data_IF_571272926515
#
_entry.id   IF_571272926515
#
_cell.length_a   1.000
_cell.length_b   1.000
_cell.length_c   1.000
_cell.angle_alpha   90.00
_cell.angle_beta   90.00
_cell.angle_gamma   90.00
#
_symmetry.space_group_name_H-M   'P 1'
#
loop_
_entity.id
_entity.type
_entity.pdbx_description
1 polymer ?
#
# COMPACT_ATOMS: atom_id res chain seq x y z
N UNK A 1 5.66 -26.40 3.52
CA UNK A 1 6.23 -25.10 2.86
C UNK A 1 7.40 -24.77 2.11
N UNK A 2 6.82 -24.16 0.58
CA UNK A 2 8.33 -23.81 -0.06
C UNK A 2 8.59 -22.09 -0.30
N UNK A 3 9.41 -21.30 -0.22
CA UNK A 3 9.35 -19.54 -0.12
C UNK A 3 10.48 -19.49 -1.14
N UNK A 4 9.82 -19.08 -1.96
CA UNK A 4 10.88 -18.34 -3.12
C UNK A 4 10.80 -17.04 -3.24
N UNK A 5 12.49 -16.47 -2.98
CA UNK A 5 12.50 -14.72 -2.99
C UNK A 5 13.54 -15.09 -4.53
N UNK A 6 12.27 -13.82 -5.70
CA UNK A 6 13.09 -13.98 -6.62
C UNK A 6 14.13 -12.44 -6.99
N UNK A 7 15.48 -12.49 -7.67
CA UNK A 7 16.37 -11.79 -7.65
C UNK A 7 15.56 -10.45 -8.18
N UNK A 8 14.87 -9.04 -7.57
CA UNK A 8 14.48 -8.38 -8.22
C UNK A 8 15.59 -7.01 -8.06
N UNK A 9 16.38 -7.13 -8.07
CA UNK A 9 17.60 -6.09 -7.51
C UNK A 9 17.19 -5.93 -5.89
N UNK A 10 16.96 -4.41 -6.32
CA UNK A 10 16.40 -3.84 -5.48
C UNK A 10 15.05 -3.37 -4.98
N UNK A 11 14.04 -4.31 -4.08
CA UNK A 11 12.71 -4.25 -4.19
C UNK A 11 12.27 -5.76 -3.54
N UNK A 12 10.74 -6.00 -3.44
CA UNK A 12 10.81 -7.17 -3.48
C UNK A 12 9.86 -8.02 -4.22
N UNK A 13 10.15 -9.52 -4.14
CA UNK A 13 9.00 -10.24 -4.35
C UNK A 13 9.05 -11.66 -4.72
N UNK A 14 8.19 -12.38 -3.85
CA UNK A 14 8.34 -13.50 -3.10
C UNK A 14 6.99 -14.37 -3.43
N UNK A 15 7.29 -16.21 -3.67
CA UNK A 15 6.07 -16.69 -4.18
C UNK A 15 5.94 -17.26 -2.96
N UNK A 16 4.75 -17.40 -1.86
CA UNK A 16 5.10 -18.54 -0.68
C UNK A 16 3.78 -19.62 -1.48
N UNK A 17 4.52 -20.74 -1.00
CA UNK A 17 3.84 -22.42 -1.90
C UNK A 17 3.65 -23.21 -0.64
N UNK A 18 2.48 -23.47 -0.88
CA UNK A 18 2.09 -24.90 0.50
C UNK A 18 1.25 -25.69 -1.10
N UNK A 19 0.55 -26.74 -0.15
CA UNK A 19 0.05 -27.81 -0.99
C UNK A 19 -1.54 -27.20 -1.64
N UNK A 20 -1.68 -26.41 -0.58
CA UNK A 20 -3.21 -25.54 -0.70
C UNK A 20 -3.22 -24.64 -1.69
N UNK A 21 -2.41 -23.53 -1.87
CA UNK A 21 -2.62 -22.50 -2.00
C UNK A 21 -0.78 -21.62 -3.04
N UNK A 22 -1.37 -20.70 -3.30
CA UNK A 22 0.25 -20.02 -3.61
C UNK A 22 -0.01 -18.40 -3.18
N UNK A 23 0.66 -18.15 -2.55
CA UNK A 23 0.71 -16.23 -2.17
C UNK A 23 2.14 -15.84 -2.71
N UNK A 24 1.77 -14.78 -3.79
CA UNK A 24 2.91 -13.79 -4.23
C UNK A 24 2.95 -12.86 -3.52
N UNK A 25 4.06 -12.51 -2.54
CA UNK A 25 3.80 -10.72 -1.82
C UNK A 25 5.34 -10.24 -2.35
N UNK A 26 4.35 -9.39 -2.91
CA UNK A 26 4.88 -8.11 -3.69
C UNK A 26 5.71 -8.88 -5.06
N UNK A 27 5.59 -7.36 -6.30
CA UNK A 27 6.41 -7.90 -7.28
C UNK A 27 6.92 -6.49 -7.50
N UNK A 28 7.65 -5.89 -7.82
CA UNK A 28 8.39 -4.39 -7.53
C UNK A 28 10.23 -4.86 -8.02
N UNK A 29 10.36 -3.79 -8.56
CA UNK A 29 11.94 -3.43 -8.46
C UNK A 29 12.61 -2.00 -8.43
N UNK A 30 12.84 -1.17 -7.83
CA UNK A 30 13.40 0.31 -8.24
C UNK A 30 14.22 0.32 -9.18
N UNK A 31 15.29 -0.33 -9.65
CA UNK A 31 16.24 -0.16 -10.35
C UNK A 31 15.95 -0.44 -12.01
N UNK A 32 15.88 0.29 -12.93
CA UNK A 32 15.62 -0.12 -14.09
C UNK A 32 16.39 -1.26 -14.73
N UNK A 33 17.61 -1.93 -14.09
CA UNK A 33 18.20 -2.65 -14.68
C UNK A 33 19.27 -3.34 -13.47
N UNK A 34 18.89 -4.80 -13.53
CA UNK A 34 18.85 -5.78 -12.43
C UNK A 34 20.34 -6.65 -13.15
N UNK A 35 21.38 -6.58 -12.86
CA UNK A 35 22.45 -7.73 -12.99
C UNK A 35 22.42 -7.20 -14.20
N UNK A 36 22.97 -6.34 -14.94
CA UNK A 36 23.10 -5.72 -16.23
C UNK A 36 21.16 -5.68 -17.23
N UNK A 37 20.72 -6.98 -16.58
CA UNK A 37 19.40 -7.03 -17.61
C UNK A 37 18.51 -6.18 -17.04
N UNK A 38 17.49 -5.50 -18.48
CA UNK A 38 16.66 -4.71 -17.96
C UNK A 38 15.75 -5.36 -17.12
N UNK A 39 15.12 -4.71 -16.83
CA UNK A 39 14.19 -4.76 -15.69
C UNK A 39 12.61 -5.59 -16.17
N UNK A 40 12.25 -5.05 -17.35
CA UNK A 40 11.25 -5.60 -18.23
C UNK A 40 11.74 -7.19 -18.37
N UNK A 41 12.68 -7.69 -18.58
CA UNK A 41 13.29 -9.02 -18.93
C UNK A 41 13.36 -9.83 -17.81
N UNK A 42 13.43 -9.37 -16.89
CA UNK A 42 13.50 -10.25 -15.28
C UNK A 42 11.75 -10.18 -14.87
N UNK A 43 11.24 -9.56 -14.97
CA UNK A 43 9.99 -9.02 -14.72
C UNK A 43 9.13 -10.61 -15.79
N UNK A 44 9.51 -10.48 -16.54
CA UNK A 44 9.22 -11.29 -17.81
C UNK A 44 9.60 -12.88 -17.57
N UNK A 45 10.75 -13.18 -16.66
CA UNK A 45 11.00 -14.53 -16.46
C UNK A 45 10.04 -14.71 -15.10
N UNK A 46 9.91 -14.06 -14.13
CA UNK A 46 9.30 -13.81 -13.28
C UNK A 46 7.36 -14.13 -13.44
N UNK A 47 6.74 -13.48 -14.39
CA UNK A 47 5.86 -13.53 -14.66
C UNK A 47 5.80 -15.33 -15.82
N UNK A 48 6.68 -15.29 -16.09
CA UNK A 48 6.49 -16.68 -16.64
C UNK A 48 6.70 -18.01 -15.67
N UNK A 49 7.06 -18.03 -14.45
CA UNK A 49 7.17 -18.96 -13.73
C UNK A 49 5.78 -18.90 -13.19
N UNK A 50 5.39 -17.65 -12.67
CA UNK A 50 4.05 -17.45 -12.23
C UNK A 50 2.58 -18.17 -13.35
N UNK A 51 2.82 -18.25 -14.27
CA UNK A 51 1.72 -18.61 -15.16
C UNK A 51 2.21 -20.42 -15.00
N UNK A 52 3.02 -20.86 -14.59
CA UNK A 52 2.71 -22.23 -14.55
C UNK A 52 1.94 -22.83 -12.96
N UNK A 53 2.12 -21.54 -12.20
CA UNK A 53 0.60 -21.88 -11.06
C UNK A 53 -0.55 -21.94 -11.27
N UNK A 54 -1.62 -22.38 -10.92
CA UNK A 54 -2.70 -22.21 -10.90
C UNK A 54 -3.56 -21.73 -10.54
N UNK A 55 -3.45 -21.88 -9.29
CA UNK A 55 -4.30 -20.73 -8.14
C UNK A 55 -3.48 -20.49 -7.28
N UNK A 56 -3.11 -18.92 -7.97
CA UNK A 56 -2.51 -17.82 -7.38
C UNK A 56 -3.41 -16.61 -6.26
N UNK A 57 -2.86 -16.03 -5.47
CA UNK A 57 -3.68 -14.84 -4.57
C UNK A 57 -1.97 -13.88 -5.07
N UNK A 58 -2.30 -12.62 -4.77
CA UNK A 58 -1.04 -11.72 -4.57
C UNK A 58 -1.33 -10.43 -3.35
N UNK A 59 -0.50 -10.53 -2.53
CA UNK A 59 -0.09 -9.51 -1.47
C UNK A 59 0.58 -7.99 -1.72
N UNK A 60 0.29 -7.06 -1.74
CA UNK A 60 0.86 -6.03 -1.94
C UNK A 60 1.39 -5.50 -0.28
N UNK A 61 2.43 -4.83 0.19
CA UNK A 61 2.82 -5.16 1.32
C UNK A 61 3.19 -3.43 2.01
N UNK A 62 3.11 -2.52 0.55
CA UNK A 62 3.04 -1.64 0.55
C UNK A 62 2.98 -0.89 -0.78
N UNK A 63 2.62 0.07 -1.04
CA UNK A 63 2.62 1.20 -2.33
C UNK A 63 3.53 1.93 -2.69
N UNK A 64 4.97 1.39 -2.74
CA UNK A 64 6.10 1.59 -2.95
C UNK A 64 6.76 1.30 -4.54
N UNK A 65 6.87 1.50 -5.30
CA UNK A 65 7.31 1.44 -6.56
C UNK A 65 8.01 0.27 -6.89
N UNK A 66 8.90 -0.17 -6.17
CA UNK A 66 9.96 -1.24 -5.53
C UNK A 66 9.07 -2.70 -5.30
N UNK A 67 7.66 -2.56 -5.04
CA UNK A 67 6.96 -3.27 -4.90
C UNK A 67 6.02 -3.79 -5.31
N UNK A 68 5.29 -2.86 -6.13
CA UNK A 68 4.29 -2.77 -7.73
C UNK A 68 4.61 -2.64 -8.53
N UNK A 69 6.12 -1.91 -9.07
CA UNK A 69 6.01 -1.76 -10.76
C UNK A 69 6.15 -3.32 -11.18
N UNK A 70 6.24 -4.38 -11.04
CA UNK A 70 6.20 -5.78 -11.60
C UNK A 70 4.78 -6.02 -11.78
N UNK A 71 3.46 -5.93 -10.93
CA UNK A 71 2.37 -5.84 -11.22
C UNK A 71 1.59 -4.77 -12.09
N UNK A 72 2.15 -3.86 -11.65
CA UNK A 72 1.79 -2.42 -13.13
C UNK A 72 2.27 -3.17 -14.39
N UNK A 73 3.38 -3.36 -14.85
CA UNK A 73 3.59 -3.87 -15.81
C UNK A 73 3.24 -5.02 -16.47
N UNK A 74 2.69 -6.57 -15.48
CA UNK A 74 1.98 -7.25 -15.70
C UNK A 74 0.65 -6.91 -16.05
N UNK A 75 -0.43 -6.04 -15.64
CA UNK A 75 -1.10 -5.94 -16.07
C UNK A 75 -1.47 -5.04 -17.13
N UNK A 76 -0.39 -4.17 -17.76
CA UNK A 76 -0.10 -3.33 -18.92
C UNK A 76 -0.01 -4.10 -19.64
N UNK A 77 0.97 -5.03 -20.13
CA UNK A 77 1.21 -5.68 -21.23
C UNK A 77 1.85 -7.03 -21.35
N UNK A 78 1.30 -8.00 -20.10
CA UNK A 78 1.68 -9.15 -20.13
C UNK A 78 -0.31 -9.65 -19.55
N UNK A 79 -1.03 -9.35 -20.69
CA UNK A 79 -2.31 -9.64 -20.65
C UNK A 79 -2.91 -10.93 -19.52
N UNK A 80 -2.48 -11.59 -20.82
CA UNK A 80 -2.74 -13.00 -20.95
C UNK A 80 -2.36 -13.60 -19.08
N UNK A 81 -1.61 -13.58 -19.21
CA UNK A 81 -0.64 -13.76 -17.54
C UNK A 81 -1.02 -13.70 -16.41
N UNK A 82 -2.10 -12.74 -16.57
CA UNK A 82 -2.93 -12.11 -15.17
C UNK A 82 -4.14 -13.23 -14.88
N UNK A 83 -3.83 -13.65 -13.80
CA UNK A 83 -4.95 -14.54 -12.98
C UNK A 83 -4.11 -14.78 -11.62
N UNK A 84 -4.90 -14.02 -11.01
CA UNK A 84 -4.85 -13.90 -9.73
C UNK A 84 -6.36 -13.80 -9.27
N UNK A 85 -6.52 -14.74 -8.28
CA UNK A 85 -8.56 -14.51 -7.53
C UNK A 85 -8.14 -13.82 -6.93
N UNK A 86 -7.52 -13.34 -5.99
CA UNK A 86 -7.78 -11.74 -4.92
C UNK A 86 -6.41 -11.04 -4.85
N UNK A 87 -6.34 -9.97 -4.72
CA UNK A 87 -5.43 -8.95 -4.17
C UNK A 87 -6.01 -8.70 -2.71
N UNK A 88 -4.70 -8.61 -1.61
CA UNK A 88 -4.34 -8.13 -0.55
C UNK A 88 -3.69 -6.84 -0.33
N UNK A 89 -4.03 -5.91 0.10
CA UNK A 89 -3.97 -4.37 0.21
C UNK A 89 -3.52 -4.13 1.80
N UNK A 90 -2.64 -3.52 1.85
CA UNK A 90 -2.60 -2.74 3.66
C UNK A 90 -4.15 -1.69 3.87
N UNK A 91 -4.79 -1.50 4.63
CA UNK A 91 -5.85 -1.64 5.05
C UNK A 91 -5.61 0.28 5.02
N UNK A 92 -5.73 1.05 4.07
CA UNK A 92 -5.95 2.50 4.58
C UNK A 92 -7.12 3.14 3.80
N UNK A 93 -8.02 2.72 3.36
CA UNK A 93 -9.28 2.77 3.41
C UNK A 93 -10.57 2.55 3.85
N UNK A 94 -10.51 1.48 4.94
CA UNK A 94 -11.95 1.42 5.30
C UNK A 94 -12.86 2.63 6.64
N UNK A 95 -11.73 3.14 7.24
CA UNK A 95 -12.67 4.01 7.99
C UNK A 95 -12.41 5.27 7.05
N UNK A 96 -13.66 6.01 7.72
CA UNK A 96 -13.74 7.64 7.01
C UNK A 96 -12.34 8.46 7.02
N UNK A 97 -11.78 8.31 8.27
CA UNK A 97 -10.42 8.91 8.83
C UNK A 97 -9.73 8.95 7.45
N UNK A 98 -9.83 7.62 7.11
CA UNK A 98 -8.44 7.29 6.15
C UNK A 98 -8.45 8.16 5.37
N UNK A 99 -9.22 9.18 4.72
CA UNK A 99 -8.83 10.10 3.71
C UNK A 99 -7.46 11.06 4.07
N UNK A 100 -7.55 11.16 5.08
CA UNK A 100 -5.78 12.49 5.64
C UNK A 100 -4.74 11.45 5.66
N UNK A 101 -5.04 9.99 6.07
CA UNK A 101 -3.99 9.38 5.74
C UNK A 101 -3.41 9.40 4.00
N UNK A 102 -4.32 9.13 3.28
CA UNK A 102 -4.17 9.35 1.84
C UNK A 102 -4.10 10.47 1.45
N UNK A 103 -4.23 11.63 1.70
CA UNK A 103 -4.21 13.28 1.34
C UNK A 103 -3.04 13.23 1.68
N UNK A 104 -2.15 12.70 2.83
CA UNK A 104 -0.34 12.49 2.80
C UNK A 104 0.44 11.82 1.89
N UNK A 105 -0.52 10.57 1.62
CA UNK A 105 0.31 9.75 0.24
C UNK A 105 0.19 10.20 -0.63
N UNK A 106 -0.90 11.16 -1.21
CA UNK A 106 -0.55 11.40 -2.58
C UNK A 106 0.01 12.94 -2.72
N UNK A 107 0.13 13.71 -1.51
CA UNK A 107 0.88 14.69 -1.28
C UNK A 107 2.12 13.92 -1.39
N UNK A 108 2.56 12.65 -1.07
CA UNK A 108 4.01 12.19 -0.66
C UNK A 108 4.67 11.86 -2.17
N UNK A 109 3.15 11.36 -3.20
CA UNK A 109 3.18 10.71 -4.77
C UNK A 109 4.18 11.80 -5.53
N UNK A 110 3.66 13.57 -5.27
CA UNK A 110 4.10 14.62 -5.99
C UNK A 110 5.54 15.70 -5.08
N UNK A 111 5.84 15.14 -4.27
CA UNK A 111 6.99 15.81 -3.58
C UNK A 111 8.49 15.24 -4.68
N UNK A 112 9.39 16.14 -4.87
CA UNK A 112 10.29 15.81 -5.70
C UNK A 112 11.24 15.34 -5.13
N UNK A 113 11.49 15.10 -3.48
CA UNK A 113 12.45 14.26 -3.22
C UNK A 113 11.81 13.07 -3.05
N UNK A 114 10.45 12.62 -3.04
CA UNK A 114 9.69 11.68 -3.24
C UNK A 114 9.53 10.70 -5.11
N UNK A 115 9.58 12.06 -5.58
CA UNK A 115 9.68 11.48 -7.38
C UNK A 115 10.70 10.46 -7.78
N UNK A 116 10.75 9.44 -8.00
CA UNK A 116 11.33 8.70 -9.17
C UNK A 116 11.37 9.60 -10.54
N UNK A 117 12.51 9.17 -11.06
CA UNK A 117 12.83 10.11 -12.28
C UNK A 117 12.30 8.71 -13.12
N UNK A 118 10.41 9.22 -14.05
CA UNK A 118 10.22 8.52 -14.90
C UNK A 118 8.76 8.31 -14.18
N UNK A 119 7.66 8.94 -14.90
CA UNK A 119 6.66 8.67 -14.71
C UNK A 119 5.77 7.35 -14.79
N UNK A 120 5.13 6.44 -13.75
CA UNK A 120 4.05 5.58 -13.90
C UNK A 120 3.92 4.12 -12.46
N UNK A 121 4.31 5.10 -11.00
CA UNK A 121 3.73 4.20 -10.40
C UNK A 121 3.12 4.72 -9.12
N UNK A 122 2.35 5.14 -9.11
CA UNK A 122 1.27 6.17 -8.25
C UNK A 122 0.07 5.34 -7.54
N UNK A 123 -0.54 5.70 -6.72
CA UNK A 123 -1.93 4.97 -6.76
C UNK A 123 -3.38 4.93 -7.02
N UNK A 124 -2.57 5.93 -8.49
CA UNK A 124 -3.70 6.29 -9.66
C UNK A 124 -3.29 4.98 -10.35
N UNK A 125 -2.36 4.92 -10.88
CA UNK A 125 -1.94 4.08 -11.61
C UNK A 125 -2.39 2.38 -11.26
N UNK A 126 -2.44 2.36 -9.97
CA UNK A 126 -2.62 0.91 -9.66
C UNK A 126 -4.59 1.29 -9.43
N UNK A 127 -5.19 2.18 -9.10
CA UNK A 127 -6.71 1.97 -9.59
C UNK A 127 -6.92 2.00 -10.63
N UNK A 128 -6.27 2.43 -11.80
CA UNK A 128 -6.48 2.39 -13.26
C UNK A 128 -6.55 0.54 -13.71
N UNK A 129 -5.36 -0.07 -13.28
CA UNK A 129 -4.80 -0.93 -13.13
C UNK A 129 -5.94 -1.77 -12.98
N UNK A 130 -6.24 -1.86 -11.56
CA UNK A 130 -7.15 -2.84 -10.72
C UNK A 130 -8.84 -2.54 -11.39
N UNK A 131 -9.23 -1.51 -11.21
CA UNK A 131 -10.11 -1.28 -12.16
C UNK A 131 -10.26 -2.19 -13.70
N UNK A 132 -9.47 -1.50 -14.24
CA UNK A 132 -9.97 -2.12 -15.60
C UNK A 132 -9.65 -3.86 -15.88
N UNK A 133 -9.23 -4.92 -14.75
CA UNK A 133 -9.51 -6.12 -14.33
C UNK A 133 -10.26 -6.51 -13.50
N UNK A 134 -10.94 -5.49 -13.15
CA UNK A 134 -12.32 -5.59 -12.02
C UNK A 134 -11.58 -6.85 -10.73
N UNK A 135 -11.12 -6.68 -10.30
CA UNK A 135 -10.14 -7.47 -9.54
C UNK A 135 -11.14 -7.32 -7.84
N UNK A 136 -11.04 -8.40 -7.06
CA UNK A 136 -11.47 -8.03 -6.49
C UNK A 136 -10.50 -7.64 -5.03
N UNK A 137 -10.47 -7.22 -4.19
CA UNK A 137 -9.44 -7.00 -3.41
C UNK A 137 -10.16 -6.70 -1.88
N UNK A 138 -9.23 -7.40 -1.23
CA UNK A 138 -9.49 -7.49 0.38
C UNK A 138 -8.21 -6.53 1.22
N UNK A 139 -8.74 -5.45 2.31
CA UNK A 139 -8.06 -4.71 2.68
C UNK A 139 -7.54 -5.30 4.17
N UNK A 140 -6.44 -5.57 4.64
CA UNK A 140 -5.72 -6.04 5.69
C UNK A 140 -5.30 -4.86 6.79
N UNK A 141 -5.79 -5.17 7.86
CA UNK A 141 -5.26 -4.39 8.89
C UNK A 141 -4.92 -5.58 10.01
N UNK A 142 -4.20 -4.98 11.20
CA UNK A 142 -3.79 -5.47 12.56
C UNK A 142 -4.82 -6.43 12.92
N UNK A 143 -5.01 -7.69 13.40
CA UNK A 143 -6.21 -8.95 13.08
C UNK A 143 -6.31 -9.34 12.70
N UNK A 144 -6.58 -8.81 10.65
CA UNK A 144 -7.13 -9.60 9.58
C UNK A 144 -6.81 -10.79 9.57
N UNK A 145 -7.32 -11.90 9.52
CA UNK A 145 -7.16 -13.30 8.92
C UNK A 145 -7.11 -13.20 7.54
N UNK A 146 -6.50 -13.89 6.59
CA UNK A 146 -6.10 -13.83 5.19
C UNK A 146 -5.72 -15.54 5.01
N UNK A 147 -5.76 -15.71 3.89
CA UNK A 147 -5.73 -17.38 2.98
C UNK A 147 -5.86 -18.40 4.23
N UNK A 148 -6.92 -18.29 5.09
CA UNK A 148 -7.07 -19.00 5.99
C UNK A 148 -5.95 -19.61 7.19
N UNK A 149 -4.84 -18.77 7.48
CA UNK A 149 -3.41 -19.43 7.73
C UNK A 149 -3.03 -18.18 8.74
N UNK A 150 -3.35 -17.18 7.95
CA UNK A 150 -2.23 -15.67 8.10
C UNK A 150 -3.11 -14.69 9.16
N UNK A 151 -2.26 -14.18 9.93
CA UNK A 151 -2.97 -13.11 10.65
C UNK A 151 -2.21 -11.81 10.35
N UNK A 152 -2.37 -10.43 9.64
CA UNK A 152 -2.12 -9.34 9.81
C UNK A 152 -1.62 -8.14 10.99
N UNK A 153 -0.31 -8.06 11.45
CA UNK A 153 -0.26 -7.43 12.55
C UNK A 153 -0.44 -5.70 12.36
N UNK A 154 -0.01 -5.48 10.97
CA UNK A 154 -0.12 -4.18 10.90
C UNK A 154 -0.51 -3.98 9.33
N UNK A 155 -0.90 -2.26 8.82
CA UNK A 155 -0.97 -1.24 9.69
C UNK A 155 -2.59 -1.59 10.63
N UNK A 156 -2.07 -1.13 12.10
CA UNK A 156 -2.84 -0.64 13.40
C UNK A 156 -3.79 0.87 12.73
N UNK A 157 -4.98 0.73 12.26
CA UNK A 157 -5.60 1.95 11.73
C UNK A 157 -5.52 2.91 12.73
N UNK A 158 -5.56 2.90 14.48
CA UNK A 158 -5.93 4.21 15.10
C UNK A 158 -4.34 4.73 15.18
N UNK A 159 -3.61 3.72 15.35
CA UNK A 159 -1.84 3.84 15.32
C UNK A 159 -1.55 4.76 14.35
N UNK A 160 -2.26 4.22 12.72
CA UNK A 160 -1.77 5.14 11.55
C UNK A 160 -2.35 6.66 11.73
N UNK A 161 -3.78 6.44 12.05
CA UNK A 161 -4.81 7.88 12.49
C UNK A 161 -3.93 9.30 13.18
N UNK A 162 -3.57 8.45 14.46
CA UNK A 162 -3.43 9.30 15.26
C UNK A 162 -1.48 10.01 14.83
N UNK A 163 -1.06 9.20 13.59
CA UNK A 163 0.32 9.90 13.63
C UNK A 163 -0.03 10.85 11.96
N UNK A 164 -1.22 10.55 11.65
CA UNK A 164 -1.71 11.13 10.41
C UNK A 164 -1.89 12.34 10.83
N UNK A 165 -3.17 12.51 12.24
CA UNK A 165 -3.37 13.67 12.72
C UNK A 165 -2.20 14.68 12.93
N UNK A 166 -1.27 14.54 13.40
CA UNK A 166 -0.15 15.27 13.70
C UNK A 166 0.44 16.05 13.03
N UNK A 167 0.81 15.18 11.42
CA UNK A 167 1.76 15.58 10.15
C UNK A 167 0.60 16.24 9.27
N UNK A 168 -0.78 16.34 9.59
CA UNK A 168 -1.41 16.73 8.78
C UNK A 168 -2.20 18.19 9.33
N UNK A 169 -2.07 18.39 10.69
CA UNK A 169 -2.62 19.31 11.64
C UNK A 169 -1.11 20.74 11.19
N UNK A 170 -0.08 20.13 11.12
CA UNK A 170 1.00 20.64 10.72
C UNK A 170 1.02 21.44 9.56
N UNK A 171 0.51 20.99 8.57
CA UNK A 171 0.28 21.26 6.66
C UNK A 171 -1.03 21.82 6.61
N UNK A 172 -2.16 21.82 7.11
CA UNK A 172 -3.31 22.53 6.85
C UNK A 172 -3.17 24.05 7.49
N UNK A 173 -2.36 24.43 8.66
CA UNK A 173 -2.48 25.68 9.15
C UNK A 173 -2.57 26.71 8.03
N UNK A 174 -1.64 26.77 7.16
CA UNK A 174 -1.38 27.97 6.30
C UNK A 174 -1.86 27.68 4.46
N UNK A 175 -2.66 26.25 4.41
CA UNK A 175 -2.81 25.76 3.20
C UNK A 175 -4.02 25.02 3.27
N UNK A 176 -4.79 25.81 4.09
CA UNK A 176 -6.65 25.11 4.11
C UNK A 176 -7.05 24.70 2.80
N UNK A 177 -7.41 25.89 1.90
CA UNK A 177 -8.55 25.68 0.44
C UNK A 177 -7.44 23.68 -0.11
N UNK A 178 -6.03 24.19 -0.58
CA UNK A 178 -5.27 23.49 -1.12
C UNK A 178 -5.69 21.78 -0.17
N UNK A 179 -5.75 21.28 0.81
CA UNK A 179 -5.38 20.36 1.78
C UNK A 179 -7.08 20.65 1.72
N UNK A 180 -8.07 20.98 2.20
CA UNK A 180 -9.40 20.56 1.83
C UNK A 180 -9.52 19.93 0.76
N UNK A 181 -9.31 20.73 -0.62
CA UNK A 181 -9.22 19.84 -1.57
C UNK A 181 -8.64 18.88 -1.99
N UNK A 182 -7.48 18.39 -1.88
CA UNK A 182 -6.62 17.26 -1.58
C UNK A 182 -7.57 15.97 -0.89
N UNK A 183 -7.97 16.69 0.12
CA UNK A 183 -8.67 15.64 1.21
C UNK A 183 -10.34 15.36 0.58
N UNK A 184 -10.94 15.62 -0.22
CA UNK A 184 -12.19 15.44 -1.34
C UNK A 184 -11.54 14.40 -2.05
N UNK A 185 -10.42 14.96 -3.34
CA UNK A 185 -9.57 13.81 -3.91
C UNK A 185 -9.63 12.50 -3.35
N UNK A 186 -9.38 12.53 -2.00
CA UNK A 186 -8.84 11.50 -1.12
C UNK A 186 -9.71 10.40 -0.63
N UNK A 187 -11.09 11.18 -0.50
CA UNK A 187 -11.98 10.40 0.07
C UNK A 187 -12.62 9.87 -1.36
N UNK A 188 -12.45 10.43 -2.28
CA UNK A 188 -13.23 10.32 -3.85
C UNK A 188 -12.16 9.06 -4.25
N UNK A 189 -10.70 8.88 -4.02
CA UNK A 189 -9.55 7.75 -4.05
C UNK A 189 -10.24 6.54 -3.11
N UNK A 190 -10.59 6.81 -1.80
CA UNK A 190 -10.88 6.22 -1.15
C UNK A 190 -12.01 4.89 -0.95
N UNK A 191 -13.05 5.76 -1.82
CA UNK A 191 -14.32 5.13 -2.06
C UNK A 191 -14.46 4.62 -3.34
N UNK A 192 -13.21 5.06 -3.80
CA UNK A 192 -13.23 3.77 -5.11
C UNK A 192 -12.49 2.68 -5.08
N UNK A 193 -11.64 2.62 -3.98
CA UNK A 193 -10.42 1.23 -4.11
C UNK A 193 -11.86 0.29 -2.80
N UNK A 194 -12.98 1.10 -1.40
CA UNK A 194 -14.19 0.51 -1.19
C UNK A 194 -14.95 -0.51 -2.12
N UNK A 195 -15.48 0.11 -2.95
CA UNK A 195 -15.77 -0.33 -4.22
C UNK A 195 -15.30 -1.19 -5.12
N UNK A 196 -14.16 -2.07 -4.92
CA UNK A 196 -13.48 -2.88 -5.20
C UNK A 196 -13.83 -3.87 -4.52
N UNK A 197 -14.14 -3.94 -2.92
CA UNK A 197 -13.87 -5.05 -1.88
C UNK A 197 -15.21 -5.26 -1.69
N UNK A 198 -16.51 -4.97 -2.16
CA UNK A 198 -18.00 -4.89 -2.39
C UNK A 198 -18.18 -6.23 -3.59
N UNK A 199 -18.98 -7.21 -3.19
CA UNK A 199 -19.62 -8.12 -3.89
C UNK A 199 -20.48 -7.14 -5.04
N UNK A 200 -20.05 -7.17 -6.12
CA UNK A 200 -21.02 -6.88 -7.12
C UNK A 200 -21.98 -8.04 -7.55
N UNK A 201 -23.51 -7.82 -7.56
CA UNK A 201 -24.16 -8.74 -7.49
C UNK A 201 -24.15 -9.76 -9.09
N UNK A 202 -23.55 -10.78 -9.07
CA UNK A 202 -24.08 -11.63 -10.74
C UNK A 202 -25.01 -11.24 -11.97
N UNK A 203 -25.78 -10.10 -11.33
CA UNK A 203 -27.23 -9.76 -12.42
C UNK A 203 -26.63 -8.88 -13.35
N UNK A 204 -25.18 -8.18 -13.21
CA UNK A 204 -25.40 -7.47 -14.59
C UNK A 204 -24.39 -7.88 -15.63
N UNK A 205 -24.60 -9.41 -15.46
CA UNK A 205 -23.64 -10.00 -17.20
C UNK A 205 -24.64 -10.25 -17.97
N UNK A 206 -25.87 -9.79 -18.24
CA UNK A 206 -27.51 -10.06 -19.43
C UNK A 206 -27.76 -8.95 -19.55
N UNK A 207 -27.48 -8.37 -20.56
CA UNK A 207 -28.49 -7.62 -21.08
C UNK A 207 -29.29 -6.51 -21.04
N UNK A 208 -29.09 -5.32 -21.42
CA UNK A 208 -29.78 -4.68 -22.42
C UNK A 208 -30.57 -5.07 -23.61
N UNK A 209 -32.02 -4.99 -23.51
CA UNK A 209 -32.59 -3.74 -24.31
C UNK A 209 -34.01 -3.21 -23.82
N UNK A 210 -33.76 -1.75 -24.87
CA UNK A 210 -34.79 -0.92 -24.51
C UNK A 210 -36.43 -1.14 -24.71
N UNK A 211 -37.03 -0.47 -23.74
CA UNK A 211 -38.90 0.27 -24.26
C UNK A 211 -39.94 0.75 -23.26
N UNK A 212 -39.76 1.90 -23.30
CA UNK A 212 -40.76 3.19 -23.69
C UNK A 212 -41.19 3.29 -22.76
N UNK A 213 -41.90 4.81 -22.69
CA UNK A 213 -42.21 6.09 -22.26
C UNK A 213 -43.65 5.40 -21.67
N UNK A 214 -43.86 7.06 -20.59
CA UNK A 214 -45.26 7.41 -20.39
C UNK A 214 -44.94 8.56 -19.73
N UNK A 215 -45.58 9.73 -20.26
CA UNK A 215 -45.65 11.35 -19.36
C UNK A 215 -46.78 11.13 -18.26
N UNK A 216 -46.61 11.92 -17.40
CA UNK A 216 -47.74 13.02 -16.81
C UNK A 216 -47.01 14.31 -16.24
N UNK A 217 -47.61 15.19 -16.43
CA UNK A 217 -47.26 16.69 -15.88
C UNK A 217 -48.00 17.01 -15.09
N UNK A 218 -47.18 18.11 -14.23
CA UNK A 218 -48.56 19.10 -13.23
C UNK A 218 -48.16 18.57 -12.04
N UNK A 219 -47.55 19.69 -10.71
CA UNK A 219 -47.99 20.94 -10.63
C UNK A 219 -47.38 21.42 -9.60
N UNK A 220 -47.50 22.86 -9.58
CA UNK A 220 -46.64 24.40 -8.81
C UNK A 220 -47.07 24.32 -7.34
N UNK A 221 -46.06 24.39 -6.63
CA UNK A 221 -46.42 25.37 -5.88
C UNK A 221 -44.88 26.05 -4.71
N UNK A 222 -44.59 27.40 -5.08
CA UNK A 222 -43.76 28.20 -4.18
C UNK A 222 -43.89 28.46 -3.37
N UNK A 223 -43.38 28.43 -2.14
CA UNK A 223 -43.31 29.13 -0.88
C UNK A 223 -42.60 29.55 -0.35
N UNK A 224 -41.72 31.05 -0.38
CA UNK A 224 -41.19 31.80 -0.34
C UNK A 224 -41.23 31.88 1.62
N UNK A 225 -39.86 31.97 2.29
CA UNK A 225 -40.02 32.79 3.50
C UNK A 225 -38.64 32.99 3.93
N UNK A 226 -38.25 34.45 3.99
CA UNK A 226 -37.28 35.34 3.78
C UNK A 226 -37.07 35.43 5.44
N UNK A 227 -35.55 35.58 5.58
CA UNK A 227 -34.63 36.77 6.40
C UNK A 227 -34.49 35.85 8.18
N UNK A 228 -34.03 36.31 8.50
CA UNK A 228 -32.64 36.80 8.79
C UNK A 228 -31.80 36.89 10.19
N UNK A 229 -30.47 36.85 10.15
CA UNK A 229 -29.71 36.59 11.52
C UNK A 229 -28.40 37.69 11.06
N UNK A 230 -27.60 38.43 11.63
CA UNK A 230 -26.75 39.07 11.12
C UNK A 230 -26.10 38.89 12.61
N UNK A 231 -24.55 38.37 12.48
CA UNK A 231 -23.69 38.74 13.82
C UNK A 231 -22.30 39.27 12.99
N UNK A 232 -21.58 40.40 13.49
CA UNK A 232 -20.48 40.56 12.95
C UNK A 232 -19.44 40.39 13.62
N UNK A 233 -18.44 40.36 13.25
CA UNK A 233 -16.67 39.72 13.51
C UNK A 233 -15.90 40.44 15.20
N UNK A 234 -15.32 38.98 15.28
CA UNK A 234 -14.12 39.26 16.26
C UNK A 234 -12.70 38.24 15.84
N UNK A 235 -11.60 39.06 15.45
CA UNK A 235 -10.68 38.04 15.20
C UNK A 235 -9.92 37.73 16.51
N UNK A 236 -9.83 36.30 16.66
CA UNK A 236 -8.29 35.73 17.10
C UNK A 236 -7.57 34.66 16.93
N UNK A 237 -6.31 34.95 16.25
CA UNK A 237 -5.76 33.76 15.11
C UNK A 237 -6.07 32.64 15.74
N UNK A 238 -6.75 31.51 15.22
CA UNK A 238 -7.68 30.29 15.35
C UNK A 238 -6.83 29.64 14.20
N UNK A 239 -5.90 28.82 15.09
CA UNK A 239 -5.21 27.56 14.03
C UNK A 239 -5.89 26.47 13.48
N UNK A 240 -6.24 26.24 12.39
CA UNK A 240 -6.76 24.90 11.45
C UNK A 240 -6.47 23.84 12.09
N UNK A 241 -6.85 23.24 12.39
CA UNK A 241 -7.24 21.70 12.43
C UNK A 241 -7.76 20.53 12.02
N UNK A 242 -7.77 19.02 11.76
CA UNK A 242 -7.92 18.06 11.05
C UNK A 242 -9.25 18.03 11.81
N UNK A 243 -10.06 18.32 13.04
CA UNK A 243 -11.34 18.26 13.76
C UNK A 243 -12.36 19.42 12.76
N UNK A 244 -11.40 20.64 12.92
CA UNK A 244 -12.35 21.74 12.12
C UNK A 244 -12.77 21.47 10.42
N UNK A 245 -11.79 20.78 10.06
CA UNK A 245 -12.18 20.15 8.77
C UNK A 245 -13.07 18.98 8.96
N UNK A 246 -13.45 18.07 9.46
CA UNK A 246 -14.30 17.52 9.70
C UNK A 246 -15.85 18.12 10.14
N UNK A 247 -15.53 19.22 10.93
CA UNK A 247 -16.85 20.16 10.88
C UNK A 247 -16.99 20.66 9.52
N UNK A 248 -16.16 21.26 8.91
CA UNK A 248 -16.26 22.28 8.07
C UNK A 248 -16.99 21.21 6.65
N UNK A 249 -16.55 20.02 6.53
CA UNK A 249 -17.11 19.14 5.89
C UNK A 249 -18.68 18.50 5.95
N UNK A 250 -18.49 18.37 7.53
CA UNK A 250 -20.36 18.08 7.57
C UNK A 250 -20.90 19.29 7.46
N UNK A 251 -20.30 20.53 7.36
CA UNK A 251 -21.56 21.66 7.42
C UNK A 251 -21.57 21.92 6.08
N UNK A 252 -20.71 21.38 4.72
CA UNK A 252 -20.95 21.65 3.44
C UNK A 252 -21.50 20.50 3.00
N UNK A 253 -21.65 19.51 3.64
CA UNK A 253 -22.47 18.42 3.38
C UNK A 253 -23.84 18.29 3.74
N UNK A 254 -24.51 19.92 3.90
CA UNK A 254 -26.10 19.79 4.45
C UNK A 254 -26.61 20.47 3.26
N UNK A 255 -26.06 20.46 2.22
CA UNK A 255 -26.96 21.29 1.12
C UNK A 255 -26.97 20.63 -0.39
N UNK A 256 -27.36 19.36 -0.12
CA UNK A 256 -28.13 18.24 -0.73
C UNK A 256 -29.82 18.90 -0.78
N UNK A 257 -30.28 19.62 -2.24
CA UNK A 257 -31.16 20.34 -2.05
C UNK A 257 -32.18 18.89 -2.73
N UNK A 258 -33.25 18.81 -2.14
CA UNK A 258 -33.99 17.50 -2.26
C UNK A 258 -34.28 17.19 -3.52
N UNK A 259 -33.56 17.02 -4.65
CA UNK A 259 -34.38 16.42 -5.87
C UNK A 259 -34.22 14.67 -5.52
N UNK A 260 -35.62 14.23 -5.39
CA UNK A 260 -35.86 12.70 -5.45
C UNK A 260 -35.06 12.24 -6.45
N UNK A 261 -33.38 12.14 -6.74
CA UNK A 261 -32.99 11.33 -7.87
C UNK A 261 -33.34 9.53 -7.54
N UNK A 262 -33.90 8.44 -8.15
CA UNK A 262 -34.11 7.43 -7.95
C UNK A 262 -32.40 7.00 -7.57
N UNK A 263 -32.44 5.91 -6.18
CA UNK A 263 -31.23 5.45 -5.97
C UNK A 263 -30.34 4.98 -6.80
N UNK A 264 -31.12 4.26 -8.14
CA UNK A 264 -30.05 3.86 -8.94
C UNK A 264 -29.28 4.59 -9.91
N UNK A 265 -29.55 6.37 -10.02
CA UNK A 265 -29.52 6.97 -10.86
C UNK A 265 -28.19 7.54 -9.89
N UNK A 266 -28.18 7.85 -8.17
CA UNK A 266 -27.51 8.62 -7.74
C UNK A 266 -25.99 7.49 -7.64
N UNK A 267 -26.05 5.86 -7.51
CA UNK A 267 -25.38 4.89 -7.74
C UNK A 267 -24.81 4.86 -9.20
N UNK A 268 -25.53 5.27 -9.93
CA UNK A 268 -24.86 5.12 -11.40
C UNK A 268 -24.11 6.46 -11.65
N UNK A 269 -24.35 8.25 -10.68
CA UNK A 269 -23.48 8.93 -10.79
C UNK A 269 -22.59 8.68 -10.42
N UNK A 270 -22.46 7.94 -8.80
CA UNK A 270 -21.32 8.00 -8.06
C UNK A 270 -20.24 6.88 -9.10
N UNK A 271 -20.70 6.17 -9.34
CA UNK A 271 -20.14 4.94 -10.40
C UNK A 271 -19.26 6.24 -11.52
N UNK A 272 -19.76 7.00 -12.21
CA UNK A 272 -19.18 8.03 -12.86
C UNK A 272 -18.23 8.85 -12.73
N UNK A 273 -18.42 8.70 -11.38
CA UNK A 273 -17.68 9.75 -10.49
C UNK A 273 -16.34 8.94 -10.24
N UNK A 274 -16.41 7.91 -10.00
CA UNK A 274 -15.54 6.68 -9.30
C UNK A 274 -14.37 6.49 -10.14
N UNK A 275 -14.29 7.44 -10.89
CA UNK A 275 -13.07 6.96 -12.40
C UNK A 275 -11.65 7.53 -12.42
N UNK A 276 -10.68 6.27 -12.11
CA UNK A 276 -9.35 6.60 -11.81
C UNK A 276 -8.90 8.08 -13.19
N UNK A 277 -8.98 7.53 -14.42
CA UNK A 277 -8.94 8.87 -14.97
C UNK A 277 -8.92 10.43 -14.70
N UNK A 278 -10.47 10.42 -14.27
CA UNK A 278 -10.69 11.73 -13.49
C UNK A 278 -10.48 12.03 -12.23
N UNK A 279 -9.96 11.52 -11.66
CA UNK A 279 -9.64 11.63 -10.23
C UNK A 279 -8.23 11.89 -10.29
N UNK A 280 -7.10 11.46 -11.09
CA UNK A 280 -6.26 12.16 -11.24
C UNK A 280 -5.82 13.16 -12.80
N UNK A 281 -6.90 13.28 -13.16
CA UNK A 281 -7.22 14.86 -13.62
C UNK A 281 -7.35 15.85 -13.02
N UNK A 282 -8.32 15.62 -11.89
CA UNK A 282 -8.53 16.64 -10.61
C UNK A 282 -7.27 16.97 -9.78
N UNK A 283 -6.75 15.70 -10.02
CA UNK A 283 -5.43 16.09 -8.74
C UNK A 283 -4.18 16.75 -9.55
N UNK A 284 -4.16 16.27 -10.96
CA UNK A 284 -3.44 17.11 -11.90
C UNK A 284 -3.51 18.42 -11.87
N UNK A 285 -5.19 19.15 -12.17
CA UNK A 285 -5.49 20.76 -11.51
C UNK A 285 -5.03 21.25 -10.53
N UNK A 286 -5.39 20.74 -9.33
CA UNK A 286 -4.80 21.01 -7.97
C UNK A 286 -3.32 21.06 -8.32
N UNK A 287 -2.50 20.49 -8.48
CA UNK A 287 -1.17 20.25 -8.69
C UNK A 287 -0.87 21.90 -9.46
N UNK A 288 -1.69 22.04 -10.50
CA UNK A 288 -1.41 23.53 -10.93
C UNK A 288 -1.86 24.59 -10.72
N UNK A 289 -2.43 24.22 -9.38
CA UNK A 289 -2.41 25.86 -8.84
C UNK A 289 -1.18 26.35 -7.59
N UNK A 290 -1.19 27.73 -7.59
CA UNK A 290 -0.46 28.52 -6.44
C UNK A 290 -0.38 28.04 -5.20
N UNK A 291 -1.40 27.51 -4.79
CA UNK A 291 -1.96 27.39 -3.59
C UNK A 291 -1.03 25.84 -2.85
N UNK A 292 -0.99 24.91 -3.73
CA UNK A 292 -0.62 23.65 -4.16
C UNK A 292 0.71 23.83 -4.19
N UNK A 293 1.24 24.07 -4.98
CA UNK A 293 2.39 24.50 -5.01
C UNK A 293 3.24 24.95 -3.74
N UNK A 294 2.65 25.99 -3.26
CA UNK A 294 3.00 26.75 -1.75
C UNK A 294 3.16 25.53 -0.36
N UNK A 295 1.74 24.66 -0.63
CA UNK A 295 1.96 23.49 0.47
C UNK A 295 2.53 22.45 -0.15
N UNK A 296 3.18 22.16 -1.45
CA UNK A 296 3.89 21.23 -1.68
C UNK A 296 5.12 21.45 -1.23
N UNK A 297 5.68 22.83 -1.22
CA UNK A 297 7.05 23.42 -1.04
C UNK A 297 7.30 23.75 0.94
N UNK A 298 6.13 23.78 1.18
CA UNK A 298 5.80 23.51 3.07
C UNK A 298 5.80 21.82 3.25
N UNK A 299 5.63 21.36 2.68
CA UNK A 299 5.72 19.70 2.77
C UNK A 299 7.19 19.40 2.51
N UNK A 300 7.74 19.88 1.19
CA UNK A 300 9.39 19.78 1.45
C UNK A 300 10.05 19.97 2.07
N UNK A 301 9.54 21.01 2.78
CA UNK A 301 10.89 21.98 4.08
C UNK A 301 10.26 20.43 5.27
N UNK A 302 9.06 19.84 5.55
CA UNK A 302 8.77 19.13 6.35
C UNK A 302 9.31 17.65 6.04
N UNK A 303 10.29 17.55 4.50
CA UNK A 303 10.15 16.15 4.03
C UNK A 303 10.50 15.17 4.02
N UNK A 304 11.18 14.90 5.20
CA UNK A 304 11.60 13.64 5.66
C UNK A 304 10.31 12.97 6.53
N UNK A 305 9.85 13.23 7.15
CA UNK A 305 8.03 12.99 7.25
C UNK A 305 7.09 12.28 6.65
N UNK A 306 7.21 12.96 5.30
CA UNK A 306 6.11 12.57 4.34
C UNK A 306 6.81 11.65 3.15
N UNK A 307 8.36 11.67 3.25
CA UNK A 307 8.35 9.91 2.89
C UNK A 307 8.67 8.84 3.23
N UNK A 308 8.94 8.86 4.38
CA UNK A 308 8.88 8.14 5.58
C UNK A 308 7.29 7.13 6.22
N UNK A 309 6.39 8.45 5.48
CA UNK A 309 4.91 7.88 5.85
C UNK A 309 4.51 7.08 5.32
N UNK A 310 5.09 6.67 3.84
CA UNK A 310 4.70 5.15 2.96
C UNK A 310 4.92 3.85 3.72
N UNK A 311 5.96 4.19 4.34
CA UNK A 311 6.55 2.98 5.10
C UNK A 311 5.57 2.99 6.16
N UNK A 312 5.10 3.44 7.28
CA UNK A 312 3.82 4.14 8.19
C UNK A 312 2.73 2.47 7.69
N UNK A 313 1.85 2.66 6.60
CA UNK A 313 1.18 1.90 5.95
C UNK A 313 1.57 0.36 5.83
N UNK A 314 2.95 -0.35 5.82
CA UNK A 314 3.62 -1.07 5.78
C UNK A 314 3.00 -2.35 5.72
N UNK A 315 2.32 -3.04 5.37
CA UNK A 315 1.60 -4.59 6.07
C UNK A 315 2.69 -5.50 6.33
N UNK A 316 2.38 -6.11 7.96
CA UNK A 316 3.05 -7.23 8.30
C UNK A 316 2.73 -8.59 8.77
N UNK A 317 2.59 -9.49 8.65
CA UNK A 317 1.86 -10.57 8.53
C UNK A 317 3.01 -11.66 9.14
N UNK A 318 1.61 -12.82 9.64
CA UNK A 318 2.46 -13.91 10.16
C UNK A 318 1.57 -14.98 10.31
N UNK A 319 1.86 -16.90 10.46
CA UNK A 319 1.18 -17.55 10.36
C UNK A 319 -0.28 -17.32 12.11
N UNK A 320 -1.35 -17.86 11.80
CA UNK A 320 -2.21 -17.30 12.80
C UNK A 320 -1.98 -18.18 13.89
N UNK A 321 -2.01 -19.81 14.04
CA UNK A 321 -1.13 -20.59 14.87
C UNK A 321 0.29 -20.93 14.58
N UNK A 322 0.68 -20.95 15.81
CA UNK A 322 1.97 -21.42 16.14
C UNK A 322 2.18 -22.60 15.69
N UNK A 323 3.61 -23.30 15.35
CA UNK A 323 4.20 -24.45 14.97
C UNK A 323 5.53 -24.29 14.18
N UNK A 324 5.79 -25.35 13.79
CA UNK A 324 7.31 -25.61 13.62
C UNK A 324 7.67 -24.84 12.44
N UNK A 325 6.68 -24.34 11.52
CA UNK A 325 6.87 -23.73 10.14
C UNK A 325 6.15 -22.32 10.09
N UNK A 326 6.71 -21.56 11.39
CA UNK A 326 6.39 -20.25 11.66
C UNK A 326 7.09 -19.33 10.21
N UNK A 327 6.28 -18.45 9.90
CA UNK A 327 6.60 -17.01 8.91
C UNK A 327 6.53 -16.15 9.41
N UNK A 328 7.40 -15.07 9.57
CA UNK A 328 7.12 -13.74 10.08
C UNK A 328 7.36 -13.27 8.58
N UNK A 329 6.38 -12.08 7.74
CA UNK A 329 6.52 -11.39 6.81
C UNK A 329 6.45 -10.26 7.39
N UNK A 330 7.43 -8.80 7.73
CA UNK A 330 7.50 -7.75 8.04
C UNK A 330 7.35 -6.70 7.12
N UNK A 331 7.31 -7.13 5.70
CA UNK A 331 7.00 -6.30 4.65
C UNK A 331 8.33 -5.00 4.61
N UNK A 332 7.70 -3.78 4.66
CA UNK A 332 8.80 -2.44 5.23
C UNK A 332 8.05 -1.67 6.48
N UNK A 333 7.74 -3.03 7.39
CA UNK A 333 7.37 -2.23 8.47
C UNK A 333 9.00 -1.35 9.56
N UNK A 334 8.69 0.09 9.75
CA UNK A 334 9.37 0.48 10.60
C UNK A 334 10.11 0.17 12.27
N UNK A 335 11.56 0.15 12.64
CA UNK A 335 11.55 -0.52 13.75
C UNK A 335 10.87 -0.05 15.45
N UNK A 336 9.89 1.32 14.79
CA UNK A 336 9.59 1.56 16.24
C UNK A 336 8.44 0.28 16.29
N UNK A 337 7.58 0.44 15.21
CA UNK A 337 5.81 -0.24 14.72
C UNK A 337 6.73 -1.93 15.13
N UNK A 338 7.71 -2.61 14.80
CA UNK A 338 8.37 -3.78 14.96
C UNK A 338 8.22 -4.02 16.21
N UNK A 339 9.05 -2.85 17.36
CA UNK A 339 8.51 -2.75 18.19
C UNK A 339 7.76 -3.36 19.14
N UNK A 340 6.86 -2.38 18.91
CA UNK A 340 5.15 -2.16 19.08
C UNK A 340 4.74 -3.47 19.32
N UNK A 341 4.79 -4.81 17.93
CA UNK A 341 4.71 -5.56 17.46
C UNK A 341 4.84 -6.69 18.56
N UNK A 342 6.28 -6.57 18.57
CA UNK A 342 7.02 -7.33 19.63
C UNK A 342 6.84 -7.57 21.05
N UNK A 343 6.20 -6.46 21.26
CA UNK A 343 6.04 -6.07 22.96
C UNK A 343 4.61 -6.48 23.03
N UNK A 344 3.79 -6.43 21.93
CA UNK A 344 2.27 -7.28 21.95
C UNK A 344 1.78 -6.11 22.73
N UNK A 345 1.72 -4.47 21.92
CA UNK A 345 1.35 -3.72 22.25
C UNK A 345 -0.52 -3.51 23.24
N UNK A 346 -0.98 -4.11 22.65
CA UNK A 346 -2.78 -4.06 22.62
C UNK A 346 -3.01 -5.23 23.38
N UNK A 347 -1.78 -6.35 23.77
CA UNK A 347 -2.51 -7.50 24.37
C UNK A 347 -3.14 -8.60 23.70
N UNK A 348 -3.44 -8.44 22.17
CA UNK A 348 -3.88 -9.08 21.17
C UNK A 348 -3.31 -10.13 20.82
N UNK A 349 -2.24 -9.66 20.07
CA UNK A 349 -1.51 -10.63 18.54
C UNK A 349 -0.07 -10.49 18.82
N UNK A 350 0.42 -11.83 19.86
CA UNK A 350 1.86 -11.79 19.86
C UNK A 350 2.73 -12.26 18.79
N UNK A 351 3.96 -12.07 18.81
CA UNK A 351 4.66 -12.64 18.00
C UNK A 351 4.76 -14.20 18.35
N UNK A 352 5.37 -15.43 17.68
CA UNK A 352 5.44 -16.39 18.19
C UNK A 352 7.10 -16.33 18.25
N UNK A 353 7.02 -17.81 19.24
CA UNK A 353 8.46 -18.15 19.61
C UNK A 353 9.59 -17.76 18.54
N UNK A 354 9.32 -18.66 17.79
CA UNK A 354 9.90 -19.53 16.86
C UNK A 354 9.28 -18.84 15.59
N UNK A 355 10.43 -18.78 14.52
CA UNK A 355 9.88 -18.59 13.17
C UNK A 355 11.26 -19.60 12.12
N UNK A 356 10.37 -20.39 11.39
CA UNK A 356 11.14 -21.24 9.86
C UNK A 356 11.52 -19.84 9.15
N UNK A 357 10.97 -18.97 8.80
CA UNK A 357 11.61 -17.92 8.52
C UNK A 357 11.22 -16.74 8.72
N UNK A 358 11.73 -15.51 8.48
CA UNK A 358 11.60 -14.62 8.67
C UNK A 358 12.06 -13.34 7.20
N UNK A 359 11.16 -12.93 6.53
CA UNK A 359 11.60 -12.01 5.81
C UNK A 359 12.18 -10.58 6.10
N UNK A 360 13.27 -10.11 6.99
CA UNK A 360 13.93 -8.38 7.07
C UNK A 360 13.79 -7.34 6.29
N UNK A 361 12.62 -6.51 7.27
CA UNK A 361 11.97 -5.41 6.80
C UNK A 361 13.06 -4.17 5.77
N UNK A 362 12.77 -3.61 5.20
CA UNK A 362 13.30 -2.34 4.12
C UNK A 362 14.89 -2.93 4.16
N UNK A 363 14.80 -3.70 2.91
CA UNK A 363 16.32 -4.71 2.82
C UNK A 363 16.82 -4.65 3.42
N UNK A 364 16.47 -5.33 4.58
CA UNK A 364 17.84 -5.01 6.03
C UNK A 364 18.50 -3.53 5.89
N UNK A 365 18.12 -2.53 5.82
CA UNK A 365 18.99 -1.46 6.21
C UNK A 365 19.68 -0.98 6.98
N UNK A 366 20.69 -0.30 7.35
CA UNK A 366 20.98 -0.40 9.27
C UNK A 366 20.11 0.70 9.85
N UNK A 367 19.72 2.18 9.57
CA UNK A 367 17.89 2.47 9.79
C UNK A 367 17.28 1.88 10.10
N UNK A 368 16.87 0.44 9.78
CA UNK A 368 15.85 -0.15 10.24
C UNK A 368 16.33 -1.71 10.63
N UNK A 369 17.27 -1.52 11.63
CA UNK A 369 17.48 -2.82 11.81
C UNK A 369 16.41 -3.49 13.26
N UNK A 370 16.56 -4.56 13.19
CA UNK A 370 15.77 -4.80 14.19
C UNK A 370 16.29 -6.54 14.49
N UNK A 371 16.17 -6.63 16.21
CA UNK A 371 16.81 -7.89 16.38
C UNK A 371 16.08 -8.66 16.77
N UNK A 372 16.27 -9.88 15.33
CA UNK A 372 15.12 -11.43 15.89
C UNK A 372 15.89 -12.41 16.38
N UNK A 373 16.73 -11.90 16.81
CA UNK A 373 17.70 -12.85 17.77
C UNK A 373 16.52 -14.08 19.01
N UNK A 374 16.03 -13.01 19.98
CA UNK A 374 14.89 -13.56 21.14
C UNK A 374 13.25 -14.38 20.04
N UNK A 375 13.58 -14.76 18.37
CA UNK A 375 12.35 -15.35 17.86
C UNK A 375 12.85 -16.77 17.38
N UNK A 376 13.82 -16.95 17.95
CA UNK A 376 14.70 -18.32 17.53
C UNK A 376 14.78 -18.40 15.62
N UNK A 377 15.01 -17.14 14.71
CA UNK A 377 14.86 -17.60 13.58
C UNK A 377 15.98 -18.68 12.54
N UNK A 378 15.06 -19.70 12.03
CA UNK A 378 16.13 -20.81 11.17
C UNK A 378 16.63 -20.41 9.97
N UNK A 379 15.49 -19.30 8.94
CA UNK A 379 16.29 -18.91 8.06
C UNK A 379 15.45 -16.90 7.76
N UNK A 380 16.44 -16.31 7.48
CA UNK A 380 16.19 -14.90 7.27
C UNK A 380 16.17 -14.32 5.75
N UNK A 381 15.25 -13.96 5.35
CA UNK A 381 15.91 -13.18 3.83
C UNK A 381 15.38 -12.17 3.86
N UNK A 382 16.51 -11.28 3.18
CA UNK A 382 16.88 -10.03 3.12
C UNK A 382 16.83 -9.82 1.44
N UNK A 383 15.58 -9.33 1.21
CA UNK A 383 15.57 -9.07 -0.75
C UNK A 383 16.54 -7.55 -0.87
N UNK A 384 17.91 -7.79 -1.17
CA UNK A 384 18.42 -6.83 -1.22
C UNK A 384 19.34 -6.43 -2.34
N UNK A 385 19.17 -5.40 -2.96
CA UNK A 385 20.12 -4.77 -4.49
C UNK A 385 20.74 -3.35 -4.37
N UNK A 386 22.08 -3.25 -5.10
CA UNK A 386 22.59 -2.13 -5.32
C UNK A 386 21.63 -0.84 -5.92
N UNK A 387 21.44 0.02 -5.12
CA UNK A 387 20.16 0.96 -4.87
C UNK A 387 21.12 2.21 -5.79
N UNK A 388 20.61 2.49 -7.00
CA UNK A 388 21.25 3.64 -7.75
C UNK A 388 20.42 4.88 -7.92
N UNK A 389 20.75 5.71 -7.08
CA UNK A 389 19.85 7.03 -6.72
C UNK A 389 19.71 8.07 -8.22
N UNK A 390 21.16 7.96 -9.15
CA UNK A 390 20.75 8.26 -10.12
C UNK A 390 22.30 7.52 -11.26
N UNK A 391 21.51 6.08 -12.25
CA UNK A 391 21.97 5.76 -13.18
C UNK A 391 23.84 5.26 -13.14
N UNK A 392 24.68 6.24 -12.36
CA UNK A 392 26.00 6.03 -12.06
C UNK A 392 26.71 6.30 -10.59
N UNK A 393 26.18 6.26 -9.72
CA UNK A 393 26.88 6.20 -8.90
C UNK A 393 26.24 4.99 -7.82
N UNK A 394 27.01 3.92 -7.55
CA UNK A 394 26.47 2.88 -5.57
C UNK A 394 25.85 4.13 -4.93
N UNK A 395 25.05 3.74 -4.11
CA UNK A 395 24.65 4.14 -3.20
C UNK A 395 25.22 3.55 -1.49
N UNK A 396 26.02 3.72 -0.74
CA UNK A 396 26.34 3.05 0.26
C UNK A 396 25.48 2.97 1.14
N UNK A 397 24.12 3.92 1.47
CA UNK A 397 23.28 4.03 2.16
C UNK A 397 21.95 3.10 2.22
N UNK A 398 22.19 2.01 1.27
CA UNK A 398 21.36 1.52 1.22
C UNK A 398 21.55 -0.10 0.74
N UNK A 399 22.84 -0.18 1.73
CA UNK A 399 23.31 -1.51 2.00
C UNK A 399 22.65 -2.02 2.96
N UNK A 400 22.92 -3.70 3.31
CA UNK A 400 22.36 -4.87 4.64
C UNK A 400 23.10 -4.45 5.59
N UNK A 401 22.66 -3.86 6.60
CA UNK A 401 23.10 -3.92 7.96
C UNK A 401 24.22 -4.39 8.68
N UNK A 402 25.64 -4.52 8.64
CA UNK A 402 26.10 -5.63 9.85
C UNK A 402 25.85 -6.03 10.65
N UNK A 403 24.57 -5.53 11.11
CA UNK A 403 24.24 -6.33 12.57
C UNK A 403 23.66 -7.73 11.87
N UNK A 404 23.12 -7.62 10.63
CA UNK A 404 22.43 -9.04 10.32
C UNK A 404 23.31 -9.73 10.52
N UNK A 405 24.63 -9.07 10.22
CA UNK A 405 25.50 -10.32 9.86
C UNK A 405 26.16 -11.01 11.25
N UNK A 406 26.01 -9.72 12.47
CA UNK A 406 25.78 -10.45 13.80
C UNK A 406 25.08 -11.36 13.98
N UNK A 407 23.94 -11.83 13.46
CA UNK A 407 22.95 -13.13 14.29
C UNK A 407 23.52 -14.60 13.22
N UNK A 408 24.68 -13.92 12.58
CA UNK A 408 25.17 -15.89 12.07
C UNK A 408 25.52 -16.28 13.20
N UNK A 409 26.10 -15.98 14.45
CA UNK A 409 26.48 -16.36 15.60
C UNK A 409 24.71 -17.00 16.35
N UNK A 410 24.02 -16.87 15.92
CA UNK A 410 22.71 -17.51 16.67
C UNK A 410 22.78 -19.11 15.68
N UNK A 411 23.74 -20.03 16.64
CA UNK A 411 23.44 -21.51 15.84
C UNK A 411 22.26 -22.10 14.93
N UNK A 412 22.47 -22.72 13.84
CA UNK A 412 21.62 -23.34 12.80
C UNK A 412 20.54 -22.06 12.11
N UNK A 413 20.51 -20.47 12.40
CA UNK A 413 20.34 -19.59 11.43
C UNK A 413 21.21 -19.64 10.27
N UNK A 414 20.26 -19.58 9.04
CA UNK A 414 21.04 -19.55 7.64
C UNK A 414 20.33 -17.76 7.13
N UNK A 415 20.98 -16.88 6.53
CA UNK A 415 20.66 -15.90 5.67
C UNK A 415 20.59 -16.01 4.22
N UNK A 416 19.75 -15.26 3.51
CA UNK A 416 19.62 -15.57 2.22
C UNK A 416 19.21 -14.05 1.80
N UNK A 417 20.08 -13.63 0.85
CA UNK A 417 20.00 -12.48 0.41
C UNK A 417 20.02 -11.98 -1.23
N UNK A 418 19.21 -11.20 -1.82
CA UNK A 418 19.24 -11.36 -3.39
C UNK A 418 20.55 -10.58 -4.19
N UNK A 419 21.60 -10.53 -2.98
CA UNK A 419 22.61 -9.60 -3.92
C UNK A 419 23.91 -8.93 -3.06
N UNK A 420 25.01 -10.09 -3.29
CA UNK A 420 26.20 -10.37 -2.59
C UNK A 420 27.05 -8.82 -2.12
N UNK A 421 26.66 -8.16 -3.39
CA UNK A 421 27.58 -6.64 -2.76
C UNK A 421 27.04 -5.66 -1.80
N UNK A 422 26.22 -6.12 -1.49
CA UNK A 422 25.58 -5.48 -0.53
C UNK A 422 25.17 -6.29 1.09
N UNK A 423 26.23 -7.30 0.95
CA UNK A 423 26.62 -7.67 2.47
C UNK A 423 27.79 -7.59 2.50
N UNK A 424 28.72 -6.92 2.79
CA UNK A 424 29.85 -6.41 3.32
C UNK A 424 30.72 -7.82 3.29
N UNK A 425 30.67 -8.34 2.35
CA UNK A 425 31.78 -9.34 2.21
C UNK A 425 31.63 -10.82 3.32
N UNK A 426 31.23 -11.68 3.25
CA UNK A 426 31.32 -12.63 4.11
C UNK A 426 31.28 -13.84 3.24
N UNK A 427 32.51 -14.70 3.30
CA UNK A 427 33.39 -15.53 2.73
C UNK A 427 32.31 -16.92 2.81
N UNK A 428 31.58 -16.84 3.90
CA UNK A 428 31.00 -18.74 4.79
C UNK A 428 29.52 -18.88 4.81
N UNK A 429 28.36 -17.93 4.63
CA UNK A 429 27.16 -18.12 5.89
C UNK A 429 26.01 -17.07 4.66
N UNK A 430 26.15 -16.74 3.14
CA UNK A 430 25.19 -16.37 2.67
C UNK A 430 25.38 -17.01 1.10
N UNK A 431 24.24 -17.48 0.96
CA UNK A 431 23.69 -18.06 -0.50
C UNK A 431 23.04 -17.02 -1.47
N UNK A 432 23.94 -16.22 -1.80
CA UNK A 432 23.51 -14.53 -2.86
C UNK A 432 23.11 -14.80 -3.58
N UNK A 433 21.72 -14.88 -3.81
CA UNK A 433 21.11 -15.21 -5.35
C UNK A 433 19.22 -15.63 -5.24
N UNK A 434 18.72 -15.49 -6.10
CA UNK A 434 17.21 -16.15 -6.59
C UNK A 434 17.46 -17.38 -5.25
N UNK A 435 16.66 -17.12 -4.66
CA UNK A 435 16.81 -18.86 -3.64
C UNK A 435 15.19 -19.45 -3.48
N UNK A 436 15.60 -20.58 -3.12
CA UNK A 436 14.52 -21.70 -2.86
C UNK A 436 14.35 -21.67 -1.14
N UNK A 437 13.62 -21.36 -0.34
CA UNK A 437 13.64 -22.15 0.80
C UNK A 437 12.80 -23.25 1.15
N UNK A 438 13.14 -24.44 1.30
CA UNK A 438 12.41 -25.49 1.19
C UNK A 438 12.13 -26.08 2.58
N UNK A 439 10.92 -26.52 2.68
CA UNK A 439 10.50 -27.08 4.53
C UNK A 439 10.67 -28.66 4.09
N UNK A 440 11.61 -28.87 4.99
CA UNK A 440 11.94 -30.74 4.82
C UNK A 440 10.67 -31.62 4.88
N UNK A 441 9.02 -31.43 5.45
CA UNK A 441 8.28 -31.90 5.25
C UNK A 441 7.51 -31.64 3.87
N UNK A 442 8.45 -31.01 2.97
CA UNK A 442 7.80 -30.48 1.65
C UNK A 442 7.93 -32.20 0.93
N UNK A 443 9.40 -32.80 1.21
CA UNK A 443 9.90 -33.49 0.54
C UNK A 443 8.98 -35.43 1.23
N UNK A 444 8.94 -35.24 2.26
CA UNK A 444 8.89 -36.37 3.03
C UNK A 444 7.63 -37.11 2.47
N UNK A 445 6.64 -36.54 1.51
CA UNK A 445 5.33 -37.24 0.72
C UNK A 445 5.48 -36.90 -1.22
N UNK A 446 6.65 -37.17 -1.37
CA UNK A 446 6.71 -37.26 -2.93
C UNK A 446 7.07 -38.34 -2.89
#
# INVERSE_FOLDING_TARGET
MRIRMYNVGFGDCFCIRDRKSSLLVDFGAANSKIEGRPRREVFDVIISDLTTIRKKNLLLTHFHPDHVSGLLYMMRYRRDAYEFEKIYLPDVFSGPEMKYTLALLLLADVTKKASLPGRRVSLFALAEALCARRVKIDLLSRGSEFEGKYTALWPDLREVSRETEDVFNSLIENHENAMTELVNIAEEVRQLFLSMTEEMPEAEQKSAPLSEASLVEEDTEESERSLTGQTEPGGENEGYTQEKLELIMEDTGAAAEDTAEAPEEAEKERARRLKPEKLEKKFRELQATGEFQALLESAEKQGHFLRQFRHKISLAFQNTGDGELNLLFTGDVQPQYMRMIAENYDGRIPLHEHYWCIKVPHHGTESHFFDFSSFSPENMMIPNGAYYDNSKKKSKNQRTSMQYGGLFYINDAHMYCSNCDCCDSYENGCSCREYDVISPSYYKDI
#
